data_IF_891407076774
#
_entry.id   IF_891407076774
#
_cell.length_a   1.000
_cell.length_b   1.000
_cell.length_c   1.000
_cell.angle_alpha   90.00
_cell.angle_beta   90.00
_cell.angle_gamma   90.00
#
_symmetry.space_group_name_H-M   'P 1'
#
loop_
_entity.id
_entity.type
_entity.pdbx_description
1 polymer ?
#
# COMPACT_ATOMS: atom_id res chain seq x y z
N UNK A 1 -14.58 -20.35 3.39
CA UNK A 1 -16.27 -20.61 3.50
C UNK A 1 -16.12 -21.07 4.84
N UNK A 2 -15.68 -22.21 5.28
CA UNK A 2 -16.01 -22.89 6.87
C UNK A 2 -15.33 -21.88 7.74
N UNK A 3 -14.64 -20.94 7.52
CA UNK A 3 -14.06 -20.00 8.72
C UNK A 3 -15.09 -19.11 9.21
N UNK A 4 -16.26 -17.87 8.47
CA UNK A 4 -16.82 -17.54 8.68
C UNK A 4 -18.01 -18.17 9.30
N UNK A 5 -18.23 -19.22 9.31
CA UNK A 5 -19.63 -20.09 10.40
C UNK A 5 -18.72 -21.00 11.19
N UNK A 6 -17.61 -20.72 11.71
CA UNK A 6 -16.90 -21.24 12.88
C UNK A 6 -16.77 -19.73 13.54
N UNK A 7 -16.51 -18.74 12.90
CA UNK A 7 -16.90 -17.78 13.68
C UNK A 7 -18.07 -16.95 14.30
N UNK A 8 -19.09 -17.71 13.87
CA UNK A 8 -20.54 -16.92 13.82
C UNK A 8 -20.60 -18.36 15.40
N UNK A 9 -20.35 -19.17 15.45
CA UNK A 9 -20.27 -20.28 16.69
C UNK A 9 -20.04 -19.57 17.34
N UNK A 10 -18.18 -19.27 17.06
CA UNK A 10 -17.38 -18.90 18.32
C UNK A 10 -17.74 -17.67 19.33
N UNK A 11 -18.66 -16.75 17.97
CA UNK A 11 -19.21 -15.81 18.45
C UNK A 11 -20.53 -15.89 19.64
N UNK A 12 -21.43 -17.00 19.47
CA UNK A 12 -22.75 -17.48 19.72
C UNK A 12 -22.18 -18.06 21.33
N UNK A 13 -21.33 -19.16 21.08
CA UNK A 13 -20.83 -19.88 22.07
C UNK A 13 -19.27 -18.95 23.06
N UNK A 14 -19.55 -18.29 22.79
CA UNK A 14 -17.98 -17.02 22.82
C UNK A 14 -16.70 -18.25 23.42
N UNK A 15 -16.55 -18.58 22.51
CA UNK A 15 -15.18 -19.39 22.36
C UNK A 15 -14.03 -18.21 21.59
N UNK A 16 -13.97 -17.46 22.79
CA UNK A 16 -12.30 -16.84 22.23
C UNK A 16 -11.02 -17.36 21.72
N UNK A 17 -10.68 -18.45 21.80
CA UNK A 17 -9.83 -19.14 21.55
C UNK A 17 -9.80 -19.82 20.08
N UNK A 18 -11.30 -20.02 19.65
CA UNK A 18 -11.44 -20.51 18.33
C UNK A 18 -11.68 -19.14 17.59
N UNK A 19 -12.21 -17.89 17.78
CA UNK A 19 -12.26 -16.90 17.24
C UNK A 19 -10.48 -16.00 17.16
N UNK A 20 -9.40 -16.32 18.11
CA UNK A 20 -8.28 -16.08 17.93
C UNK A 20 -7.77 -16.68 16.88
N UNK A 21 -7.93 -18.09 16.72
CA UNK A 21 -7.16 -19.64 15.75
C UNK A 21 -8.18 -18.59 14.66
N UNK A 22 -9.09 -18.49 14.32
CA UNK A 22 -9.78 -18.12 12.60
C UNK A 22 -9.03 -16.73 12.46
N UNK A 23 -8.67 -15.81 13.11
CA UNK A 23 -8.26 -14.80 12.79
C UNK A 23 -6.80 -15.00 12.83
N UNK A 24 -6.47 -15.62 12.76
CA UNK A 24 -4.84 -15.93 12.79
C UNK A 24 -4.92 -16.76 11.24
N UNK A 25 -5.65 -17.57 11.37
CA UNK A 25 -5.50 -18.07 9.69
C UNK A 25 -6.55 -17.47 8.55
N UNK A 26 -7.28 -16.21 8.49
CA UNK A 26 -7.39 -15.49 8.03
C UNK A 26 -6.69 -14.61 7.36
N UNK A 27 -6.04 -14.46 8.63
CA UNK A 27 -4.83 -12.96 8.37
C UNK A 27 -3.51 -13.85 7.53
N UNK A 28 -3.33 -14.66 7.81
CA UNK A 28 -2.14 -15.46 7.03
C UNK A 28 -2.62 -15.32 5.18
N UNK A 29 -4.28 -15.49 5.26
CA UNK A 29 -4.49 -15.76 4.19
C UNK A 29 -5.11 -14.74 3.11
N UNK A 30 -4.85 -13.62 3.48
CA UNK A 30 -5.06 -12.39 3.11
C UNK A 30 -4.45 -12.10 1.56
N UNK A 31 -5.23 -11.87 0.90
CA UNK A 31 -4.65 -11.47 -0.82
C UNK A 31 -5.82 -10.54 -1.25
N UNK A 32 -5.27 -10.09 -2.61
CA UNK A 32 -5.99 -9.32 -3.62
C UNK A 32 -7.41 -9.36 -4.00
N UNK A 33 -7.40 -11.10 -4.09
CA UNK A 33 -8.91 -11.05 -4.49
C UNK A 33 -9.64 -11.47 -2.97
N UNK A 34 -9.37 -11.57 -1.75
CA UNK A 34 -10.35 -11.64 -0.64
C UNK A 34 -10.59 -10.68 0.56
N UNK A 35 -9.28 -9.76 -0.11
CA UNK A 35 -8.95 -8.58 0.99
C UNK A 35 -10.17 -7.91 1.08
N UNK A 36 -11.12 -7.71 0.48
CA UNK A 36 -12.14 -7.11 0.87
C UNK A 36 -13.80 -7.67 1.77
N UNK A 37 -13.62 -9.07 1.28
CA UNK A 37 -14.31 -10.19 2.00
C UNK A 37 -14.11 -9.99 3.38
N UNK A 38 -12.50 -10.33 3.74
CA UNK A 38 -12.12 -10.35 4.82
C UNK A 38 -12.32 -9.39 5.83
N UNK A 39 -11.90 -8.26 5.15
CA UNK A 39 -12.16 -6.56 5.82
C UNK A 39 -13.74 -6.99 6.71
N UNK A 40 -14.43 -7.35 5.81
CA UNK A 40 -16.15 -7.14 6.02
C UNK A 40 -16.39 -8.37 7.06
N UNK A 41 -15.73 -9.44 7.07
CA UNK A 41 -15.67 -10.32 8.44
C UNK A 41 -15.36 -10.10 9.28
N UNK A 42 -13.90 -8.97 9.44
CA UNK A 42 -12.88 -8.70 10.05
C UNK A 42 -13.83 -7.46 11.20
N UNK A 43 -15.04 -6.66 10.71
CA UNK A 43 -15.39 -5.73 10.98
C UNK A 43 -16.56 -6.17 12.17
N UNK A 44 -17.08 -7.39 11.12
CA UNK A 44 -18.34 -8.35 11.61
C UNK A 44 -18.08 -8.75 13.27
N UNK A 45 -16.65 -9.29 13.28
CA UNK A 45 -16.28 -10.24 14.56
C UNK A 45 -15.25 -9.12 15.24
N UNK A 46 -15.46 -7.65 15.08
CA UNK A 46 -14.41 -7.36 15.76
C UNK A 46 -12.86 -7.96 15.82
N UNK A 47 -12.38 -8.38 14.89
CA UNK A 47 -10.84 -8.76 14.61
C UNK A 47 -9.74 -7.80 14.01
N UNK A 48 -9.79 -6.81 14.93
CA UNK A 48 -8.59 -6.02 14.55
C UNK A 48 -7.11 -6.30 13.76
N UNK A 49 -6.91 -7.19 14.17
CA UNK A 49 -5.58 -7.68 13.38
C UNK A 49 -6.15 -8.31 11.96
N UNK A 50 -6.93 -8.71 11.72
CA UNK A 50 -7.29 -9.15 10.33
C UNK A 50 -7.80 -8.17 9.55
N UNK A 51 -8.34 -6.94 10.48
CA UNK A 51 -8.69 -5.28 9.52
C UNK A 51 -7.67 -4.96 9.22
N UNK A 52 -6.86 -5.01 10.17
CA UNK A 52 -5.47 -3.92 9.51
C UNK A 52 -4.75 -4.72 8.24
N UNK A 53 -4.61 -6.27 8.70
CA UNK A 53 -3.83 -6.72 7.57
C UNK A 53 -4.83 -6.57 5.86
N UNK A 54 -6.08 -6.50 6.11
CA UNK A 54 -7.03 -6.54 4.76
C UNK A 54 -7.04 -5.32 4.70
N UNK A 55 -6.49 -4.17 4.99
CA UNK A 55 -6.72 -2.75 4.82
C UNK A 55 -5.45 -2.72 4.12
N UNK A 56 -4.11 -2.97 4.54
CA UNK A 56 -2.59 -3.07 4.55
C UNK A 56 -2.57 -3.64 2.84
N UNK A 57 -3.17 -4.78 2.74
CA UNK A 57 -3.65 -5.38 1.31
C UNK A 57 -4.68 -4.63 0.29
N UNK A 58 -5.69 -4.10 0.32
CA UNK A 58 -6.63 -3.34 0.19
C UNK A 58 -6.05 -2.11 -0.73
N UNK A 59 -5.18 -1.32 0.03
CA UNK A 59 -4.53 -0.17 -0.38
C UNK A 59 -4.20 -0.38 -1.42
N UNK A 60 -3.36 -1.49 -2.23
CA UNK A 60 -2.43 -1.76 -3.63
C UNK A 60 -4.13 -2.01 -4.74
N UNK A 61 -5.00 -2.41 -4.44
CA UNK A 61 -5.97 -2.17 -5.39
C UNK A 61 -6.48 -1.27 -6.71
N UNK A 62 -6.36 -1.41 -7.89
CA UNK A 62 -7.07 -0.94 -8.48
C UNK A 62 -8.14 -0.31 -7.96
N UNK A 63 -8.60 1.13 -8.26
CA UNK A 63 -10.10 1.56 -7.91
C UNK A 63 -11.41 1.05 -8.29
N UNK A 64 -10.49 0.63 -10.12
CA UNK A 64 -11.95 0.06 -11.22
C UNK A 64 -12.33 -1.52 -10.12
N UNK A 65 -11.22 -2.05 -9.60
CA UNK A 65 -11.43 -3.32 -9.06
C UNK A 65 -12.05 -3.28 -8.10
N UNK A 66 -12.01 -2.52 -7.37
CA UNK A 66 -12.78 -2.26 -6.11
C UNK A 66 -14.28 -1.78 -6.32
N UNK A 67 -14.57 -0.98 -7.78
CA UNK A 67 -15.85 -0.67 -7.62
C UNK A 67 -16.62 -1.89 -8.37
N UNK A 68 -15.85 -2.06 -9.05
CA UNK A 68 -16.32 -3.67 -9.74
C UNK A 68 -16.77 -4.59 -8.67
N UNK A 69 -16.41 -5.19 -7.44
CA UNK A 69 -16.21 -5.84 -6.35
C UNK A 69 -17.74 -6.12 -6.05
N UNK A 70 -18.44 -6.91 -5.93
CA UNK A 70 -20.06 -6.88 -5.09
C UNK A 70 -19.91 -7.04 -3.55
N UNK A 71 -18.70 -7.38 -3.30
CA UNK A 71 -18.47 -7.84 -1.47
C UNK A 71 -18.75 -6.10 -1.12
N UNK A 72 -17.27 -5.14 -2.07
CA UNK A 72 -17.42 -3.40 -2.31
C UNK A 72 -18.61 -2.90 -2.29
N UNK A 73 -19.01 -3.16 -2.86
CA UNK A 73 -20.88 -2.06 -3.27
C UNK A 73 -21.69 -2.36 -1.69
N UNK A 74 -21.65 -3.87 -1.64
CA UNK A 74 -22.66 -3.62 -0.30
C UNK A 74 -21.83 -3.13 1.33
N UNK A 75 -20.78 -3.14 1.13
CA UNK A 75 -20.08 -2.40 2.31
C UNK A 75 -20.72 -0.95 2.87
N UNK A 76 -20.77 -0.71 4.01
CA UNK A 76 -20.90 0.21 4.53
C UNK A 76 -20.15 1.54 3.97
N UNK A 77 -21.08 2.88 4.04
CA UNK A 77 -19.92 3.72 3.47
C UNK A 77 -18.79 4.25 4.04
N UNK A 78 -19.05 4.15 5.42
CA UNK A 78 -17.81 4.23 6.26
C UNK A 78 -16.91 3.58 5.86
N UNK A 79 -17.18 2.11 6.12
CA UNK A 79 -16.28 1.30 5.43
C UNK A 79 -15.83 1.77 3.85
N UNK A 80 -16.46 1.39 2.99
CA UNK A 80 -15.64 1.81 2.18
C UNK A 80 -15.01 3.24 1.89
N UNK A 81 -14.65 4.31 2.62
CA UNK A 81 -14.38 5.67 2.96
C UNK A 81 -13.08 5.40 3.48
N UNK A 82 -13.06 4.61 4.44
CA UNK A 82 -11.42 4.08 5.30
C UNK A 82 -10.81 3.63 4.57
N UNK A 83 -11.05 2.72 3.54
CA UNK A 83 -10.76 2.08 2.18
C UNK A 83 -9.87 3.11 1.32
N UNK A 84 -10.73 3.42 0.37
CA UNK A 84 -10.69 4.82 0.04
C UNK A 84 -9.52 5.74 0.31
N UNK A 85 -9.47 5.89 2.12
CA UNK A 85 -8.81 6.83 2.42
C UNK A 85 -7.56 6.32 2.35
N UNK A 86 -7.22 5.11 2.87
CA UNK A 86 -5.60 4.11 2.96
C UNK A 86 -5.15 4.00 1.70
N UNK A 87 -6.24 4.25 0.72
CA UNK A 87 -5.47 4.19 -1.03
C UNK A 87 -4.75 5.46 -1.21
N UNK A 88 -5.54 6.07 -0.53
CA UNK A 88 -5.02 7.67 -0.98
C UNK A 88 -3.99 8.47 -0.88
N UNK A 89 -3.48 7.83 0.79
CA UNK A 89 -2.37 7.85 1.68
C UNK A 89 -1.05 7.46 1.24
N UNK A 90 -1.44 6.09 0.11
CA UNK A 90 -0.18 4.75 0.19
C UNK A 90 0.02 5.48 -1.48
N UNK A 91 -1.05 6.01 -2.09
CA UNK A 91 -0.42 7.01 -3.35
C UNK A 91 -0.13 8.42 -3.43
N UNK A 92 0.05 9.06 -2.53
CA UNK A 92 0.11 10.32 -2.19
C UNK A 92 1.90 10.37 -1.48
N UNK A 93 2.02 8.90 -0.38
CA UNK A 93 3.26 8.42 -0.70
C UNK A 93 4.25 7.64 -1.52
N UNK A 94 3.74 7.29 -2.46
CA UNK A 94 4.15 6.71 -3.61
C UNK A 94 4.77 7.86 -4.62
N UNK A 95 4.04 8.83 -4.88
CA UNK A 95 4.43 10.12 -5.26
C UNK A 95 5.05 10.77 -4.97
N UNK A 96 5.30 11.18 -3.19
CA UNK A 96 6.21 12.01 -2.89
C UNK A 96 7.45 11.10 -3.44
N UNK A 97 7.84 9.98 -2.48
CA UNK A 97 8.53 9.06 -2.98
C UNK A 97 9.56 8.75 -4.52
N UNK A 98 7.81 9.10 -5.49
CA UNK A 98 8.66 9.15 -7.52
C UNK A 98 9.49 10.32 -7.46
N UNK A 99 8.59 11.23 -6.82
CA UNK A 99 9.08 13.03 -6.97
C UNK A 99 10.48 12.98 -6.43
N UNK A 100 10.61 12.71 -5.12
CA UNK A 100 12.18 12.56 -4.79
C UNK A 100 13.09 12.31 -5.43
N UNK A 101 13.10 10.91 -5.91
CA UNK A 101 13.74 10.57 -6.62
C UNK A 101 13.90 10.84 -8.08
N UNK A 102 13.00 11.48 -8.57
CA UNK A 102 13.06 11.95 -9.85
C UNK A 102 14.07 13.23 -9.86
N UNK A 103 14.31 14.11 -8.88
CA UNK A 103 14.69 15.63 -8.19
C UNK A 103 16.02 15.11 -7.84
N UNK A 104 16.67 14.01 -6.83
CA UNK A 104 17.51 13.55 -6.97
C UNK A 104 18.79 13.08 -8.18
N UNK A 105 18.05 12.19 -9.18
CA UNK A 105 18.24 12.48 -10.97
C UNK A 105 18.61 13.65 -11.19
N UNK A 106 17.77 14.34 -11.30
CA UNK A 106 17.63 15.58 -12.17
C UNK A 106 19.07 16.04 -11.64
N UNK A 107 19.46 16.74 -10.43
CA UNK A 107 20.46 17.40 -9.64
C UNK A 107 21.83 16.60 -9.78
N UNK A 108 21.72 15.54 -10.05
CA UNK A 108 22.66 14.43 -9.89
C UNK A 108 23.32 14.77 -11.72
N UNK A 109 22.33 14.87 -12.92
CA UNK A 109 22.94 15.27 -13.97
C UNK A 109 23.43 16.59 -14.25
N UNK A 110 22.72 17.50 -13.35
CA UNK A 110 23.20 18.92 -13.82
C UNK A 110 24.95 19.04 -12.72
N UNK A 111 25.06 18.39 -11.78
CA UNK A 111 26.50 18.29 -11.38
C UNK A 111 27.37 18.01 -11.98
N UNK A 112 26.99 16.86 -13.14
CA UNK A 112 27.84 16.24 -13.90
C UNK A 112 28.14 16.92 -14.85
N UNK A 113 27.10 17.33 -15.50
CA UNK A 113 27.69 18.35 -17.01
C UNK A 113 28.17 19.57 -16.12
N UNK A 114 28.00 19.98 -14.94
CA UNK A 114 29.03 21.21 -14.69
C UNK A 114 30.28 20.71 -14.01
N UNK A 115 30.60 19.53 -13.69
CA UNK A 115 31.74 19.31 -13.73
C UNK A 115 32.60 18.65 -15.46
N UNK A 116 31.89 18.34 -15.86
CA UNK A 116 32.57 18.32 -17.46
C UNK A 116 33.11 19.88 -17.78
N UNK A 117 31.57 20.58 -17.95
CA UNK A 117 32.09 21.78 -18.35
C UNK A 117 33.30 22.62 -17.70
N UNK A 118 33.57 22.31 -16.16
CA UNK A 118 34.94 22.60 -15.66
C UNK A 118 35.82 22.14 -15.85
N UNK A 119 36.14 20.85 -16.10
CA UNK A 119 37.61 20.15 -17.31
C UNK A 119 37.62 20.62 -18.14
N UNK A 120 36.47 20.64 -19.09
CA UNK A 120 37.08 21.40 -20.49
C UNK A 120 37.78 22.74 -20.14
N UNK A 121 37.28 24.02 -19.14
CA UNK A 121 37.66 25.22 -19.51
C UNK A 121 39.17 25.00 -18.93
N UNK A 122 39.54 24.34 -18.01
CA UNK A 122 40.94 23.76 -17.33
C UNK A 122 41.71 22.96 -18.32
N UNK A 123 41.42 22.70 -19.00
CA UNK A 123 42.38 21.72 -20.01
C UNK A 123 42.65 22.82 -21.25
N UNK A 124 41.37 23.93 -21.41
CA UNK A 124 41.49 25.05 -22.84
C UNK A 124 42.52 26.37 -22.16
N UNK A 125 42.50 26.20 -20.98
CA UNK A 125 43.70 27.45 -19.82
C UNK A 125 44.82 26.97 -20.31
N UNK A 126 44.77 25.39 -19.92
CA UNK A 126 46.25 25.05 -19.88
C UNK A 126 47.40 24.60 -21.17
N UNK A 127 46.81 24.69 -22.78
CA UNK A 127 46.65 24.85 -23.64
C UNK A 127 47.30 26.17 -24.33
N UNK A 128 46.80 26.87 -23.93
CA UNK A 128 46.85 28.29 -24.53
C UNK A 128 48.25 29.11 -23.79
N UNK A 129 48.73 28.51 -22.80
CA UNK A 129 49.83 28.74 -21.61
C UNK A 129 51.12 28.38 -22.03
N UNK A 130 50.83 27.49 -22.97
CA UNK A 130 52.59 27.47 -23.54
C UNK A 130 53.14 27.95 -24.65
N UNK A 131 53.41 29.46 -25.09
CA UNK A 131 53.81 30.16 -25.96
C UNK A 131 55.25 30.95 -25.48
#
# INVERSE_FOLDING_TARGET
ENCQFLLELAEEYQMERVKQLCCEYLSCNVQDTNCVKFYMIADKFGLDSLLKETLQESKYLPLSSLENDEVFKELPDKTKLEICKTRIQELEKTLVEYVTRAQASSTACIKESRRKSRQQSVITTKSTGVA
#
